data_IF_100656133523
#
_entry.id   IF_100656133523
#
_cell.length_a   1.000
_cell.length_b   1.000
_cell.length_c   1.000
_cell.angle_alpha   90.00
_cell.angle_beta   90.00
_cell.angle_gamma   90.00
#
_symmetry.space_group_name_H-M   'P 1'
#
loop_
_entity.id
_entity.type
_entity.pdbx_description
1 polymer ?
#
# COMPACT_ATOMS: atom_id res chain seq x y z
N UNK A 1 -16.38 -16.22 32.74
CA UNK A 1 -16.45 -17.81 33.36
C UNK A 1 -15.06 -18.01 32.81
N UNK A 2 -14.24 -18.41 33.92
CA UNK A 2 -12.97 -18.67 33.67
C UNK A 2 -12.75 -20.07 33.44
N UNK A 3 -12.98 -20.73 32.02
CA UNK A 3 -13.11 -23.06 31.90
C UNK A 3 -11.19 -22.69 32.59
N UNK A 4 -11.72 -24.26 32.55
CA UNK A 4 -10.61 -25.09 33.32
C UNK A 4 -9.50 -24.13 32.07
N UNK A 5 -8.02 -24.53 32.46
CA UNK A 5 -7.01 -23.74 31.83
C UNK A 5 -6.42 -25.03 31.19
N UNK A 6 -6.54 -25.53 29.60
CA UNK A 6 -5.91 -26.30 28.99
C UNK A 6 -4.23 -26.22 29.52
N UNK A 7 -4.23 -27.29 30.18
CA UNK A 7 -2.90 -28.15 30.60
C UNK A 7 -1.87 -28.70 29.09
N UNK A 8 -2.86 -28.95 28.50
CA UNK A 8 -2.15 -29.81 26.49
C UNK A 8 -2.99 -29.21 25.81
N UNK A 9 -1.85 -28.41 24.69
CA UNK A 9 -2.32 -28.07 23.70
C UNK A 9 -1.47 -28.62 22.36
N UNK A 10 -2.70 -29.36 21.35
CA UNK A 10 -2.32 -29.76 20.22
C UNK A 10 -1.10 -29.00 19.65
N UNK A 11 0.01 -29.33 18.79
CA UNK A 11 0.61 -28.87 18.03
C UNK A 11 0.76 -27.83 17.36
N UNK A 12 -0.41 -28.08 16.62
CA UNK A 12 -1.52 -27.12 15.63
C UNK A 12 -1.95 -25.96 16.40
N UNK A 13 -2.62 -25.99 17.95
CA UNK A 13 -3.04 -24.78 18.48
C UNK A 13 -2.05 -24.28 18.51
N UNK A 14 -0.75 -24.64 19.46
CA UNK A 14 0.58 -24.23 20.14
C UNK A 14 0.72 -23.09 18.78
N UNK A 15 0.86 -23.64 17.54
CA UNK A 15 1.25 -22.99 16.32
C UNK A 15 0.71 -21.72 16.05
N UNK A 16 -1.22 -21.93 16.49
CA UNK A 16 -1.81 -21.19 15.53
C UNK A 16 -1.69 -20.32 16.61
N UNK A 17 -1.63 -20.28 18.23
CA UNK A 17 -1.63 -19.39 19.25
C UNK A 17 -0.40 -18.57 19.74
N UNK A 18 0.83 -19.09 18.55
CA UNK A 18 2.16 -18.69 18.81
C UNK A 18 2.45 -17.47 17.62
N UNK A 19 1.75 -17.60 16.45
CA UNK A 19 1.47 -16.82 15.42
C UNK A 19 0.41 -15.79 15.67
N UNK A 20 -1.04 -15.96 16.23
CA UNK A 20 -1.59 -14.59 16.35
C UNK A 20 -1.23 -13.70 17.40
N UNK A 21 0.20 -14.25 18.35
CA UNK A 21 0.38 -12.89 19.39
C UNK A 21 1.56 -12.01 18.99
N UNK A 22 2.50 -12.73 17.80
CA UNK A 22 3.28 -12.33 16.68
C UNK A 22 2.66 -10.76 15.82
N UNK A 23 3.29 -9.91 16.13
CA UNK A 23 3.02 -8.81 15.73
C UNK A 23 3.61 -9.00 14.16
N UNK A 24 2.67 -9.10 13.16
CA UNK A 24 2.57 -9.80 11.73
C UNK A 24 3.54 -8.33 10.82
N UNK A 25 4.29 -8.71 10.14
CA UNK A 25 5.27 -7.43 9.09
C UNK A 25 5.11 -7.97 7.34
N UNK A 26 5.10 -7.06 7.04
CA UNK A 26 5.50 -7.35 5.35
C UNK A 26 6.84 -6.97 4.71
N UNK A 27 7.69 -7.71 4.40
CA UNK A 27 8.42 -7.57 3.21
C UNK A 27 8.03 -6.73 2.39
N UNK A 28 8.56 -5.58 2.04
CA UNK A 28 8.92 -5.05 0.59
C UNK A 28 9.81 -5.12 0.20
N UNK A 29 9.66 -5.90 -1.59
CA UNK A 29 10.82 -5.55 -2.33
C UNK A 29 10.58 -5.32 -3.35
N UNK A 30 11.53 -4.38 -4.40
CA UNK A 30 11.22 -4.07 -6.06
C UNK A 30 10.92 -2.64 -6.14
N UNK A 31 10.50 -2.25 -7.22
CA UNK A 31 10.70 -0.51 -7.76
C UNK A 31 12.04 -0.14 -7.69
N UNK A 32 12.18 0.99 -6.68
CA UNK A 32 14.06 1.57 -7.01
C UNK A 32 14.47 1.17 -5.41
N UNK A 33 13.47 0.14 -4.55
CA UNK A 33 14.47 0.01 -3.04
C UNK A 33 15.97 -0.79 -3.33
N UNK A 34 17.12 -0.07 -3.14
CA UNK A 34 17.91 -0.59 -2.66
C UNK A 34 18.22 -1.95 -1.90
N UNK A 35 17.46 -2.03 -0.82
CA UNK A 35 17.09 -2.78 0.37
C UNK A 35 15.86 -2.92 0.47
N UNK A 36 15.53 -4.41 1.32
CA UNK A 36 13.79 -4.27 1.60
C UNK A 36 13.48 -3.61 2.64
N UNK A 37 12.24 -3.24 2.45
CA UNK A 37 11.85 -2.46 3.55
C UNK A 37 11.05 -3.35 4.33
N UNK A 38 11.03 -3.46 5.72
CA UNK A 38 9.95 -3.84 6.93
C UNK A 38 8.97 -3.16 7.42
N UNK A 39 7.65 -3.46 6.88
CA UNK A 39 6.39 -2.32 7.29
C UNK A 39 5.53 -3.70 8.36
N UNK A 40 5.28 -2.69 9.39
CA UNK A 40 4.01 -3.35 10.12
C UNK A 40 2.82 -4.01 9.59
N UNK A 41 2.06 -4.84 9.64
CA UNK A 41 0.73 -5.11 8.67
C UNK A 41 0.18 -4.19 9.61
N UNK A 42 -1.26 -3.69 8.68
CA UNK A 42 -2.08 -3.06 9.22
C UNK A 42 -2.91 -4.10 8.92
N UNK A 43 -4.16 -4.50 9.75
CA UNK A 43 -5.37 -5.24 9.86
C UNK A 43 -6.40 -4.77 9.14
N UNK A 44 -7.57 -5.18 8.65
CA UNK A 44 -8.45 -4.68 7.93
C UNK A 44 -9.49 -5.72 7.72
N UNK A 45 -11.07 -5.56 8.12
CA UNK A 45 -12.16 -6.65 8.18
C UNK A 45 -12.65 -6.86 6.50
N UNK A 46 -12.21 -7.95 6.18
CA UNK A 46 -12.78 -8.33 5.20
C UNK A 46 -13.92 -8.63 5.01
N UNK A 47 -14.74 -8.55 3.61
CA UNK A 47 -16.12 -8.95 3.87
C UNK A 47 -16.31 -10.22 4.45
N UNK A 48 -15.96 -11.38 4.63
CA UNK A 48 -16.20 -12.35 5.32
C UNK A 48 -16.63 -12.47 6.95
N UNK A 49 -15.93 -10.80 7.32
CA UNK A 49 -16.50 -10.72 8.66
C UNK A 49 -14.50 -11.15 9.21
N UNK A 50 -13.44 -11.76 9.21
CA UNK A 50 -12.33 -12.17 8.93
C UNK A 50 -11.07 -10.47 9.90
N UNK A 51 -10.85 -10.54 10.78
CA UNK A 51 -9.75 -9.35 10.08
C UNK A 51 -8.21 -10.38 9.47
N UNK A 52 -8.02 -9.18 8.74
CA UNK A 52 -6.83 -10.18 8.03
C UNK A 52 -5.63 -9.17 7.67
N UNK A 53 -4.65 -9.21 7.46
CA UNK A 53 -3.42 -8.26 7.29
C UNK A 53 -3.27 -7.35 5.98
N UNK A 54 -3.35 -6.66 5.79
CA UNK A 54 -3.83 -6.12 4.61
C UNK A 54 -1.79 -6.00 3.94
N UNK A 55 -1.36 -6.12 3.08
CA UNK A 55 -0.75 -5.67 2.20
C UNK A 55 -0.20 -4.56 2.29
N UNK A 56 0.78 -3.85 2.52
CA UNK A 56 1.22 -2.14 1.97
C UNK A 56 1.15 -2.23 0.98
N UNK A 57 0.73 -0.92 0.18
CA UNK A 57 0.86 -0.89 -1.59
C UNK A 57 0.25 0.21 -2.04
N UNK A 58 0.57 0.34 -3.38
CA UNK A 58 0.27 1.67 -4.27
C UNK A 58 -0.59 1.17 -3.94
N UNK A 59 -1.91 2.59 -3.55
CA UNK A 59 -3.24 2.98 -4.25
C UNK A 59 -3.74 4.26 -5.16
N UNK A 60 -4.41 3.54 -5.98
CA UNK A 60 -4.51 3.95 -7.54
C UNK A 60 -5.94 4.57 -7.16
N UNK A 61 -6.83 5.67 -7.33
CA UNK A 61 -8.15 5.69 -7.89
C UNK A 61 -8.52 6.93 -8.50
N UNK A 62 -9.79 6.89 -9.53
CA UNK A 62 -9.85 8.12 -10.14
C UNK A 62 -10.97 8.60 -9.17
N UNK A 63 -11.67 10.10 -9.01
CA UNK A 63 -12.38 10.34 -8.32
C UNK A 63 -12.57 11.96 -8.76
N UNK A 64 -14.33 12.25 -8.84
CA UNK A 64 -14.84 13.18 -9.61
C UNK A 64 -14.77 14.42 -8.15
N UNK A 65 -13.71 15.36 -8.64
CA UNK A 65 -13.73 16.66 -7.88
C UNK A 65 -13.80 17.50 -8.78
N UNK A 66 -15.22 18.54 -7.94
CA UNK A 66 -15.46 19.70 -8.62
C UNK A 66 -15.82 19.88 -10.36
N UNK A 67 -16.43 18.44 -10.60
CA UNK A 67 -16.91 18.13 -12.29
C UNK A 67 -15.64 17.45 -13.22
N UNK A 68 -14.23 17.57 -12.41
CA UNK A 68 -13.41 17.05 -13.08
C UNK A 68 -13.08 15.48 -12.30
N UNK A 69 -12.58 15.01 -13.54
CA UNK A 69 -12.47 13.42 -13.28
C UNK A 69 -10.46 14.07 -12.90
N UNK A 70 -9.94 13.02 -11.31
CA UNK A 70 -8.70 13.56 -11.24
C UNK A 70 -8.61 11.82 -10.87
N UNK A 71 -7.42 11.79 -11.15
CA UNK A 71 -6.56 10.11 -10.50
C UNK A 71 -5.51 10.40 -10.09
N UNK A 72 -5.88 10.09 -8.25
CA UNK A 72 -5.06 10.05 -7.18
C UNK A 72 -3.75 8.85 -6.91
N UNK A 73 -2.62 9.03 -7.26
CA UNK A 73 -1.91 8.06 -6.86
C UNK A 73 -1.13 8.54 -5.15
N UNK A 74 -0.78 7.06 -4.43
CA UNK A 74 -0.32 7.04 -3.30
C UNK A 74 0.57 5.82 -2.83
N UNK A 75 1.82 6.01 -1.85
CA UNK A 75 2.08 4.42 -1.66
C UNK A 75 3.53 4.54 -2.56
N UNK A 76 3.89 5.38 -3.16
CA UNK A 76 5.53 5.51 -3.89
C UNK A 76 6.53 5.13 -3.64
N UNK A 77 6.46 5.83 -1.98
CA UNK A 77 7.21 6.04 -0.90
C UNK A 77 8.13 4.61 -0.32
N UNK A 78 6.54 3.77 -0.71
CA UNK A 78 6.97 2.08 -0.43
C UNK A 78 7.97 1.58 -1.05
N UNK A 79 8.04 2.02 -2.73
CA UNK A 79 8.53 1.21 -3.44
C UNK A 79 9.99 2.23 -3.66
N UNK A 80 10.43 3.08 -3.26
CA UNK A 80 11.53 4.21 -3.21
C UNK A 80 11.30 5.13 -3.91
N UNK A 81 10.24 5.37 -4.83
CA UNK A 81 10.07 6.28 -6.06
C UNK A 81 10.09 7.65 -5.54
N UNK A 82 10.76 8.87 -5.90
CA UNK A 82 10.67 9.85 -5.64
C UNK A 82 9.05 10.63 -6.23
N UNK A 83 8.32 11.29 -5.74
CA UNK A 83 7.12 11.83 -6.07
C UNK A 83 7.62 12.54 -7.35
N UNK A 84 8.14 13.70 -7.03
CA UNK A 84 8.34 14.72 -8.09
C UNK A 84 8.70 13.93 -9.55
N UNK A 85 10.07 13.77 -9.37
CA UNK A 85 10.86 12.54 -10.26
C UNK A 85 9.20 11.87 -11.33
N UNK A 86 8.71 11.16 -10.48
CA UNK A 86 7.92 10.08 -10.97
C UNK A 86 6.69 11.33 -11.89
N UNK A 87 6.36 12.36 -10.90
CA UNK A 87 4.74 13.31 -11.54
C UNK A 87 5.77 13.63 -12.76
N UNK A 88 6.67 14.20 -12.80
CA UNK A 88 7.33 14.39 -14.05
C UNK A 88 7.60 13.49 -15.03
N UNK A 89 7.67 12.50 -15.07
CA UNK A 89 7.97 11.08 -15.92
C UNK A 89 6.58 11.25 -16.54
N UNK A 90 5.59 11.04 -15.56
CA UNK A 90 3.76 10.89 -15.71
C UNK A 90 3.78 11.88 -16.73
N UNK A 91 4.12 13.06 -16.40
CA UNK A 91 3.59 14.83 -17.06
C UNK A 91 4.04 14.42 -18.93
N UNK A 92 5.19 14.00 -18.84
CA UNK A 92 5.52 13.92 -20.40
C UNK A 92 4.95 12.51 -20.99
N UNK A 93 4.67 11.58 -20.38
CA UNK A 93 4.39 10.10 -20.86
C UNK A 93 2.72 10.70 -21.14
N UNK A 94 2.02 11.21 -20.28
CA UNK A 94 0.63 10.90 -20.16
C UNK A 94 -0.17 12.29 -20.83
N UNK A 95 0.61 13.33 -21.12
CA UNK A 95 0.38 14.58 -21.27
C UNK A 95 -0.34 15.06 -20.61
N UNK A 96 -0.69 15.02 -18.99
CA UNK A 96 -1.34 15.30 -17.90
C UNK A 96 -0.91 15.87 -16.91
N UNK A 97 -1.86 17.29 -16.38
CA UNK A 97 -1.43 17.67 -15.77
C UNK A 97 -1.59 17.09 -14.17
N UNK A 98 -0.13 17.48 -13.16
CA UNK A 98 -0.24 17.06 -12.24
C UNK A 98 0.58 17.83 -11.07
N UNK A 99 -0.11 17.28 -9.72
CA UNK A 99 0.30 18.37 -8.44
C UNK A 99 0.30 16.90 -7.32
N UNK A 100 1.37 17.34 -6.21
CA UNK A 100 1.80 16.41 -5.28
C UNK A 100 1.25 17.17 -4.05
N UNK A 101 0.25 16.70 -3.06
CA UNK A 101 0.43 17.36 -1.97
C UNK A 101 0.69 16.32 -0.98
N UNK A 102 0.57 17.00 0.66
CA UNK A 102 1.49 16.20 1.68
C UNK A 102 0.01 15.30 2.13
N UNK A 103 -0.17 14.25 2.15
CA UNK A 103 -1.24 13.85 2.73
C UNK A 103 -1.26 13.60 4.32
N UNK A 104 -0.01 12.92 5.01
CA UNK A 104 0.17 12.68 6.31
C UNK A 104 1.61 12.36 6.49
N UNK A 105 1.87 13.21 7.58
CA UNK A 105 2.97 12.80 8.43
C UNK A 105 3.20 12.46 10.02
N UNK A 106 4.21 10.92 10.06
CA UNK A 106 3.48 10.38 11.19
C UNK A 106 5.11 9.13 10.76
N UNK A 107 5.64 9.76 12.35
CA UNK A 107 6.98 8.77 12.93
C UNK A 107 7.75 8.95 12.05
N UNK A 108 8.10 10.45 11.48
CA UNK A 108 9.27 11.41 10.72
C UNK A 108 9.12 10.56 9.04
N UNK A 109 8.02 9.73 8.91
CA UNK A 109 7.61 9.94 7.44
C UNK A 109 6.54 10.50 6.64
N UNK A 110 7.21 10.63 5.80
CA UNK A 110 6.37 12.08 4.88
C UNK A 110 5.27 10.97 3.56
N UNK A 111 4.00 10.71 3.66
CA UNK A 111 2.79 10.18 2.74
C UNK A 111 2.66 10.98 1.66
N UNK A 112 2.66 10.96 0.40
CA UNK A 112 2.25 12.12 -0.51
C UNK A 112 1.32 11.59 -1.39
N UNK A 113 0.13 12.25 -1.72
CA UNK A 113 -0.59 11.90 -2.82
C UNK A 113 0.12 12.34 -4.03
N UNK A 114 -0.26 11.95 -5.08
CA UNK A 114 0.07 12.73 -6.76
C UNK A 114 -1.60 12.95 -7.25
N UNK A 115 -1.90 13.75 -7.71
CA UNK A 115 -2.94 13.98 -8.82
C UNK A 115 -2.76 13.90 -10.36
N UNK A 116 -3.12 13.35 -10.75
CA UNK A 116 -3.14 13.47 -12.21
C UNK A 116 -5.06 13.67 -13.22
N UNK A 117 -4.70 14.86 -13.82
CA UNK A 117 -6.27 15.18 -14.49
C UNK A 117 -6.41 14.26 -15.48
N UNK A 118 -7.68 13.65 -15.18
CA UNK A 118 -8.49 12.61 -16.33
C UNK A 118 -8.21 11.53 -15.65
N UNK A 119 -8.76 10.10 -16.14
CA UNK A 119 -8.88 8.76 -15.99
C UNK A 119 -7.18 8.21 -16.33
N UNK A 120 -7.35 7.82 -15.37
CA UNK A 120 -5.51 6.84 -15.53
C UNK A 120 -5.41 6.00 -14.45
N UNK A 121 -6.08 5.35 -14.21
CA UNK A 121 -6.21 4.24 -12.99
C UNK A 121 -5.52 3.11 -13.83
N UNK A 122 -6.18 2.58 -14.95
CA UNK A 122 -6.11 1.16 -15.41
C UNK A 122 -4.46 1.84 -15.82
N UNK A 123 -4.36 2.84 -16.53
CA UNK A 123 -3.11 2.94 -17.21
C UNK A 123 -1.20 3.13 -16.27
N UNK A 124 -2.29 3.84 -15.50
CA UNK A 124 -0.74 3.86 -13.94
C UNK A 124 -0.36 2.48 -13.59
N UNK A 125 -1.64 1.75 -13.42
CA UNK A 125 -1.16 0.32 -12.38
C UNK A 125 -0.88 -0.63 -13.52
N UNK A 126 -0.97 -0.24 -14.72
CA UNK A 126 -0.26 -1.44 -15.89
C UNK A 126 0.85 -1.07 -16.04
N UNK A 127 1.58 0.49 -16.32
CA UNK A 127 2.80 0.89 -16.19
C UNK A 127 3.45 0.27 -14.85
N UNK A 128 2.84 0.86 -13.56
CA UNK A 128 3.63 0.24 -12.56
C UNK A 128 4.03 -1.82 -12.43
N UNK A 129 3.08 -2.29 -13.03
CA UNK A 129 2.80 -3.56 -12.79
C UNK A 129 4.50 -3.77 -13.51
N UNK A 130 4.47 -3.32 -15.33
CA UNK A 130 5.42 -3.71 -15.93
C UNK A 130 6.72 -3.65 -15.83
N UNK A 131 6.88 -1.79 -14.93
CA UNK A 131 8.23 -0.98 -14.89
C UNK A 131 8.89 -1.68 -13.93
N UNK A 132 7.68 -1.89 -12.71
CA UNK A 132 8.16 -2.10 -11.32
C UNK A 132 8.10 -3.01 -10.76
N UNK A 133 7.99 -4.05 -11.73
CA UNK A 133 7.46 -5.67 -11.43
C UNK A 133 6.26 -6.06 -9.78
N UNK A 134 5.36 -4.64 -9.72
CA UNK A 134 4.74 -5.05 -8.86
C UNK A 134 3.63 -5.89 -9.12
N UNK A 135 3.30 -6.83 -8.13
CA UNK A 135 2.14 -7.74 -8.19
C UNK A 135 0.84 -6.64 -7.81
N UNK A 136 -0.19 -7.23 -8.63
CA UNK A 136 -1.68 -6.73 -8.51
C UNK A 136 -2.14 -6.78 -7.64
#
# INVERSE_FOLDING_TARGET
VEGPIPTHLSRGDLKTRFFSRLQHFFRIQGGRLKNPQIHPAKFEMQPSGKMQAKAPGVYIKTENRRGHNVTLLRGLELLGLNHEEFASEMREMFAASSSISLLSESDGRKQYEIMFQGYWEKTLASFLQEKYQLPA
#
